data_IF_715557244839
#
_entry.id   IF_715557244839
#
_cell.length_a   1.000
_cell.length_b   1.000
_cell.length_c   1.000
_cell.angle_alpha   90.00
_cell.angle_beta   90.00
_cell.angle_gamma   90.00
#
_symmetry.space_group_name_H-M   'P 1'
#
loop_
_entity.id
_entity.type
_entity.pdbx_description
1 polymer ?
#
# COMPACT_ATOMS: atom_id res chain seq x y z
N UNK A 1 15.74 4.62 24.20
CA UNK A 1 15.60 3.52 23.34
C UNK A 1 15.18 4.12 22.29
N UNK A 2 15.90 3.86 21.02
CA UNK A 2 16.05 5.14 19.72
C UNK A 2 15.09 4.18 18.69
N UNK A 3 14.36 3.00 18.98
CA UNK A 3 13.27 2.11 18.13
C UNK A 3 12.29 1.17 18.91
N UNK A 4 11.48 1.21 18.85
CA UNK A 4 10.52 0.69 19.68
C UNK A 4 8.79 0.17 18.34
N UNK A 5 9.01 -1.42 18.38
CA UNK A 5 7.80 -1.57 17.91
C UNK A 5 7.33 -1.92 18.72
N UNK A 6 6.14 -1.50 19.00
CA UNK A 6 4.70 -1.86 19.53
C UNK A 6 4.07 -2.99 19.02
N UNK A 7 3.68 -4.04 19.98
CA UNK A 7 2.88 -5.38 19.09
C UNK A 7 1.19 -4.98 19.37
N UNK A 8 0.45 -5.47 18.75
CA UNK A 8 -0.53 -5.01 18.97
C UNK A 8 -1.51 -6.34 19.03
N UNK A 9 -2.24 -6.67 20.31
CA UNK A 9 -3.28 -7.37 20.24
C UNK A 9 -4.41 -8.07 19.18
N UNK A 10 -4.87 -6.70 19.32
CA UNK A 10 -5.94 -6.21 18.09
C UNK A 10 -5.55 -6.78 16.45
N UNK A 11 -4.69 -6.42 16.05
CA UNK A 11 -3.67 -6.93 14.72
C UNK A 11 -3.39 -8.15 14.87
N UNK A 12 -2.73 -8.85 15.67
CA UNK A 12 -3.02 -10.17 16.20
C UNK A 12 -3.85 -11.13 15.87
N UNK A 13 -5.17 -10.52 16.59
CA UNK A 13 -6.40 -11.48 16.89
C UNK A 13 -7.01 -11.43 14.99
N UNK A 14 -6.68 -10.18 14.48
CA UNK A 14 -7.25 -9.88 12.75
C UNK A 14 -6.78 -10.62 12.12
N UNK A 15 -5.34 -11.73 12.57
CA UNK A 15 -4.23 -12.33 11.90
C UNK A 15 -3.25 -11.58 10.85
N UNK A 16 -3.24 -10.25 11.55
CA UNK A 16 -2.18 -9.32 10.62
C UNK A 16 -1.00 -9.25 11.29
N UNK A 17 0.13 -10.16 10.65
CA UNK A 17 1.17 -10.46 11.06
C UNK A 17 2.23 -10.35 9.83
N UNK A 18 3.35 -9.28 10.88
CA UNK A 18 3.71 -9.39 12.06
C UNK A 18 3.04 -8.02 12.55
N UNK A 19 2.39 -8.62 13.88
CA UNK A 19 1.13 -7.69 14.63
C UNK A 19 1.92 -6.29 15.18
N UNK A 20 2.94 -5.26 14.49
CA UNK A 20 3.40 -4.07 14.56
C UNK A 20 2.46 -3.49 14.31
N UNK A 21 2.34 -2.66 15.51
CA UNK A 21 1.09 -1.31 14.97
C UNK A 21 2.17 -0.07 14.48
N UNK A 22 2.06 0.31 13.02
CA UNK A 22 2.45 1.33 12.48
C UNK A 22 2.30 3.36 12.97
N UNK A 23 1.20 3.14 13.74
CA UNK A 23 1.08 4.42 14.16
C UNK A 23 1.87 4.73 15.32
N UNK A 24 2.17 3.48 16.37
CA UNK A 24 2.11 4.12 17.77
C UNK A 24 3.97 3.36 18.03
N UNK A 25 4.28 2.30 16.56
CA UNK A 25 5.83 2.04 16.51
C UNK A 25 6.57 3.43 15.86
N UNK A 26 7.97 3.71 16.16
CA UNK A 26 9.02 4.38 16.26
C UNK A 26 10.10 4.18 15.93
N UNK A 27 10.88 4.78 15.09
CA UNK A 27 12.57 4.66 14.73
C UNK A 27 13.30 5.89 14.45
N UNK A 28 14.04 6.39 15.50
CA UNK A 28 14.90 7.34 15.50
C UNK A 28 15.96 7.29 14.34
N UNK A 29 16.23 6.14 13.80
CA UNK A 29 17.10 5.76 12.85
C UNK A 29 16.88 6.35 11.10
N UNK A 30 15.31 6.57 11.11
CA UNK A 30 15.51 7.38 9.49
C UNK A 30 15.87 8.01 9.16
N UNK A 31 16.50 8.80 9.94
CA UNK A 31 17.20 10.21 9.49
C UNK A 31 19.03 9.09 8.90
N UNK A 32 19.71 8.70 10.21
CA UNK A 32 20.51 8.16 9.96
C UNK A 32 21.28 7.35 8.82
N UNK A 33 20.10 6.33 8.47
CA UNK A 33 20.16 5.61 7.35
C UNK A 33 19.57 5.84 6.34
N UNK A 34 18.87 7.43 5.99
CA UNK A 34 18.47 7.76 4.49
C UNK A 34 19.28 8.24 3.53
N UNK A 35 20.35 8.35 3.52
CA UNK A 35 21.60 8.10 2.76
C UNK A 35 21.74 6.84 2.35
N UNK A 36 21.53 5.76 3.27
CA UNK A 36 22.17 4.20 2.48
C UNK A 36 21.13 4.14 1.77
N UNK A 37 19.56 4.13 1.94
CA UNK A 37 19.01 4.37 1.15
C UNK A 37 18.80 5.03 0.02
N UNK A 38 19.22 6.15 0.37
CA UNK A 38 19.31 6.99 -1.37
C UNK A 38 20.14 5.88 -2.20
N UNK A 39 21.24 5.52 -1.72
CA UNK A 39 22.44 4.87 -2.86
C UNK A 39 22.16 3.60 -3.08
N UNK A 40 21.91 2.94 -2.01
CA UNK A 40 22.30 1.29 -2.60
C UNK A 40 20.41 0.80 -2.73
N UNK A 41 19.38 1.48 -2.85
CA UNK A 41 18.33 0.82 -3.15
C UNK A 41 17.17 1.93 -3.92
N UNK A 42 17.02 3.38 -3.62
CA UNK A 42 16.62 4.26 -4.69
C UNK A 42 16.41 5.81 -3.96
N UNK A 43 17.05 6.92 -4.51
CA UNK A 43 16.72 8.19 -4.30
C UNK A 43 15.30 8.50 -3.85
N UNK A 44 14.40 7.28 -4.10
CA UNK A 44 12.82 7.83 -3.77
C UNK A 44 12.16 7.01 -2.23
N UNK A 45 12.95 6.04 -1.90
CA UNK A 45 12.65 5.03 -1.28
C UNK A 45 12.66 5.69 0.50
N UNK A 46 13.15 6.72 0.95
CA UNK A 46 12.09 7.41 1.99
C UNK A 46 11.21 8.21 1.39
N UNK A 47 10.80 8.71 -0.02
CA UNK A 47 9.70 9.58 0.41
C UNK A 47 8.68 8.67 -0.17
N UNK A 48 8.77 7.37 -0.93
CA UNK A 48 7.88 6.55 -1.00
C UNK A 48 7.37 6.11 0.34
N UNK A 49 7.91 5.31 1.49
CA UNK A 49 7.90 4.90 2.90
C UNK A 49 7.39 6.66 3.71
N UNK A 50 7.28 7.41 3.74
CA UNK A 50 6.55 8.45 4.01
C UNK A 50 5.35 8.76 3.15
N UNK A 51 4.82 8.51 1.85
CA UNK A 51 3.88 8.81 1.57
C UNK A 51 2.47 7.44 1.97
N UNK A 52 3.52 6.41 1.75
CA UNK A 52 2.50 5.46 2.54
C UNK A 52 2.38 5.03 4.09
N UNK A 53 3.35 5.77 4.61
CA UNK A 53 2.91 6.44 6.46
C UNK A 53 2.02 7.94 6.32
N UNK A 54 1.78 8.31 5.14
CA UNK A 54 0.59 9.44 5.60
C UNK A 54 -0.72 9.14 5.30
N UNK A 55 -0.72 7.91 3.81
CA UNK A 55 -2.09 7.42 3.60
C UNK A 55 -2.60 6.62 4.96
N UNK A 56 -1.93 5.62 5.79
CA UNK A 56 -2.02 5.10 6.94
C UNK A 56 -2.50 5.92 7.92
N UNK A 57 -2.11 7.32 8.62
CA UNK A 57 -2.28 8.22 9.11
C UNK A 57 -3.80 8.71 9.19
N UNK A 58 -3.87 9.17 7.62
CA UNK A 58 -5.14 9.33 6.72
C UNK A 58 -6.11 8.61 6.83
N UNK A 59 -5.90 7.26 6.86
CA UNK A 59 -6.94 6.07 7.16
C UNK A 59 -7.71 6.15 8.33
N UNK A 60 -6.46 6.19 9.59
CA UNK A 60 -6.49 6.34 10.63
C UNK A 60 -7.94 7.58 10.89
N UNK A 61 -7.56 8.37 10.41
CA UNK A 61 -8.80 9.80 11.42
C UNK A 61 -9.69 9.15 10.37
N UNK A 62 -9.86 8.76 9.27
CA UNK A 62 -11.24 8.62 8.27
C UNK A 62 -12.34 7.73 8.52
N UNK A 63 -10.98 6.20 9.36
CA UNK A 63 -12.07 5.51 10.04
C UNK A 63 -12.84 6.05 11.55
N UNK A 64 -12.07 6.83 11.52
CA UNK A 64 -12.75 7.41 13.11
C UNK A 64 -14.17 8.04 13.08
N UNK A 65 -14.35 9.37 11.33
CA UNK A 65 -15.29 9.52 11.02
C UNK A 65 -16.60 8.31 10.57
N UNK A 66 -15.89 7.02 10.00
CA UNK A 66 -16.50 6.11 9.41
C UNK A 66 -17.28 5.60 10.88
N UNK A 67 -16.56 5.39 11.85
CA UNK A 67 -17.37 4.72 13.41
C UNK A 67 -18.87 5.36 13.94
N UNK A 68 -18.41 6.92 13.34
CA UNK A 68 -19.91 7.82 13.36
C UNK A 68 -20.57 7.72 12.76
N UNK A 69 -20.45 8.03 11.52
CA UNK A 69 -21.69 7.99 10.06
C UNK A 69 -21.79 7.44 9.38
N UNK A 70 -20.84 5.62 9.22
CA UNK A 70 -20.54 4.98 8.41
C UNK A 70 -20.10 5.13 6.94
N UNK A 71 -19.61 4.36 6.21
CA UNK A 71 -18.26 4.57 5.12
C UNK A 71 -19.13 5.15 3.83
N UNK A 72 -20.31 4.53 3.55
CA UNK A 72 -21.24 4.87 2.05
C UNK A 72 -21.36 6.69 1.83
N UNK A 73 -21.34 7.42 3.26
CA UNK A 73 -21.64 8.75 3.41
C UNK A 73 -20.04 9.25 2.87
N UNK A 74 -18.89 8.84 2.90
CA UNK A 74 -17.41 9.06 2.49
C UNK A 74 -17.80 9.84 0.99
N UNK A 75 -16.79 10.66 0.30
CA UNK A 75 -16.84 10.98 -0.82
C UNK A 75 -15.70 10.09 -0.82
N UNK A 76 -15.46 9.91 -2.33
CA UNK A 76 -14.82 9.02 -3.76
C UNK A 76 -13.48 9.02 -3.45
N UNK A 77 -13.09 9.82 -2.97
CA UNK A 77 -11.18 10.43 -2.51
C UNK A 77 -11.26 10.04 -1.23
N UNK A 78 -11.87 9.95 -0.62
CA UNK A 78 -11.46 9.69 0.74
C UNK A 78 -11.84 7.85 0.62
N UNK A 79 -12.66 7.34 0.23
CA UNK A 79 -13.35 6.10 -0.12
C UNK A 79 -11.79 5.55 -0.34
N UNK A 80 -11.48 5.91 -1.70
CA UNK A 80 -9.98 5.69 -1.97
C UNK A 80 -8.82 6.02 -1.65
N UNK A 81 -8.14 6.10 -0.37
CA UNK A 81 -7.37 6.77 0.32
C UNK A 81 -7.55 5.15 1.49
N UNK A 82 -9.07 4.90 2.24
CA UNK A 82 -9.03 3.43 2.80
C UNK A 82 -8.56 2.38 1.79
N UNK A 83 -9.12 2.11 0.81
CA UNK A 83 -9.10 1.06 -0.30
C UNK A 83 -7.43 1.43 -0.57
N UNK A 84 -7.22 2.62 -0.82
CA UNK A 84 -4.93 2.35 -1.05
C UNK A 84 -4.26 1.79 0.93
N UNK A 85 -4.77 2.24 1.64
CA UNK A 85 -4.96 1.72 3.01
C UNK A 85 -4.41 -0.04 3.36
N UNK A 86 -5.89 -0.13 2.79
CA UNK A 86 -6.40 -1.94 2.93
C UNK A 86 -5.20 -2.65 2.20
N UNK A 87 -4.75 -1.53 1.08
CA UNK A 87 -3.69 -2.34 0.13
C UNK A 87 -2.29 -2.47 0.56
N UNK A 88 -1.57 -1.19 1.21
CA UNK A 88 -0.73 -1.48 2.05
C UNK A 88 -0.93 -2.07 3.19
N UNK A 89 -1.65 -2.69 3.84
CA UNK A 89 -1.81 -2.93 5.47
C UNK A 89 -1.54 -4.49 4.71
N UNK A 90 -2.23 -5.00 3.38
CA UNK A 90 -2.42 -6.24 2.96
C UNK A 90 -1.15 -6.63 2.58
N UNK A 91 -1.33 -5.91 1.82
CA UNK A 91 0.20 -6.23 0.46
C UNK A 91 1.04 -5.87 0.42
N UNK A 92 1.66 -4.87 1.59
CA UNK A 92 2.76 -4.63 2.36
C UNK A 92 3.11 -4.96 3.62
N UNK A 93 2.74 -4.54 4.33
CA UNK A 93 3.11 -4.65 6.23
C UNK A 93 2.57 -5.83 6.65
N UNK A 94 1.36 -6.55 5.89
CA UNK A 94 1.45 -7.74 6.54
C UNK A 94 2.32 -9.19 5.46
N UNK A 95 3.10 -9.79 5.92
CA UNK A 95 3.72 -10.54 5.82
C UNK A 95 3.95 -11.98 6.59
N UNK A 96 4.10 -13.27 5.79
CA UNK A 96 3.97 -14.61 5.96
C UNK A 96 5.11 -14.97 6.21
N UNK A 97 5.74 -15.17 7.64
CA UNK A 97 6.90 -15.65 7.85
C UNK A 97 7.37 -17.29 7.61
N UNK A 98 6.42 -17.63 7.19
CA UNK A 98 5.93 -19.44 6.59
C UNK A 98 6.41 -19.64 5.23
N UNK A 99 6.14 -18.80 4.13
CA UNK A 99 6.33 -18.47 3.07
C UNK A 99 7.31 -18.19 2.65
N UNK A 100 8.03 -18.98 1.22
CA UNK A 100 9.38 -19.16 1.09
C UNK A 100 9.50 -17.37 0.00
N UNK A 101 8.83 -16.66 -0.73
CA UNK A 101 9.14 -15.52 -1.37
C UNK A 101 8.71 -14.66 0.04
N UNK A 102 8.25 -14.48 1.07
CA UNK A 102 7.40 -13.37 1.74
C UNK A 102 7.76 -13.75 3.24
N UNK A 103 8.95 -14.65 3.47
CA UNK A 103 9.79 -14.95 4.61
C UNK A 103 10.36 -13.55 4.50
N UNK A 104 10.98 -13.47 3.95
CA UNK A 104 12.15 -13.00 3.67
C UNK A 104 12.63 -11.78 2.77
N UNK A 105 11.66 -10.21 2.29
CA UNK A 105 11.81 -9.34 1.06
C UNK A 105 13.21 -8.95 0.83
N UNK A 106 14.00 -8.27 -0.35
CA UNK A 106 15.17 -7.47 -0.35
C UNK A 106 14.51 -6.24 -0.59
N UNK A 107 15.27 -5.55 -0.04
CA UNK A 107 14.77 -3.66 -0.30
C UNK A 107 14.95 -3.07 -1.33
N UNK A 108 15.13 -3.58 -2.50
CA UNK A 108 14.66 -3.86 -4.13
C UNK A 108 13.21 -3.70 -3.82
N UNK A 109 13.44 -4.96 -3.70
CA UNK A 109 11.73 -6.18 -3.65
C UNK A 109 10.45 -4.50 -2.81
N UNK A 110 10.76 -4.26 -2.13
CA UNK A 110 10.11 -3.76 -1.00
C UNK A 110 9.93 -2.21 -1.64
N UNK A 111 10.79 -1.55 -2.46
CA UNK A 111 10.86 -0.53 -3.15
C UNK A 111 9.81 -0.46 -4.31
N UNK A 112 10.17 -1.56 -4.59
CA UNK A 112 8.95 -1.66 -6.34
C UNK A 112 7.73 -2.18 -5.98
N UNK A 113 6.95 -3.10 -4.71
CA UNK A 113 6.30 -3.08 -3.30
C UNK A 113 5.38 -1.62 -3.61
N UNK A 114 6.28 -0.60 -3.61
CA UNK A 114 6.26 0.48 -2.81
C UNK A 114 5.69 1.61 -4.26
N UNK A 115 6.05 1.52 -5.24
CA UNK A 115 6.06 1.78 -6.19
C UNK A 115 5.30 1.43 -7.32
N UNK A 116 4.85 -0.06 -7.20
CA UNK A 116 3.31 -0.23 -7.83
C UNK A 116 1.93 0.19 -6.63
N UNK A 117 2.57 0.26 -5.58
CA UNK A 117 0.80 0.64 -4.56
C UNK A 117 0.96 2.34 -4.87
N UNK A 118 2.01 3.29 -4.93
CA UNK A 118 1.49 4.10 -5.18
C UNK A 118 1.34 4.83 -6.80
N UNK A 119 1.81 4.24 -7.72
CA UNK A 119 1.72 3.93 -9.25
C UNK A 119 -0.27 4.12 -9.08
N UNK A 120 -0.74 2.85 -8.57
CA UNK A 120 -1.88 2.38 -8.54
C UNK A 120 -3.01 3.39 -7.95
N UNK A 121 -2.23 4.35 -7.04
CA UNK A 121 -2.94 5.50 -6.01
C UNK A 121 -3.19 6.60 -7.08
N UNK A 122 -2.19 6.28 -7.58
CA UNK A 122 -2.08 8.15 -8.54
C UNK A 122 -3.19 7.74 -9.98
N UNK A 123 -3.06 6.47 -10.16
CA UNK A 123 -4.07 6.03 -11.65
C UNK A 123 -5.26 6.18 -10.95
N UNK A 124 -5.80 5.62 -10.16
CA UNK A 124 -7.42 5.29 -9.21
C UNK A 124 -7.42 7.19 -8.86
N UNK A 125 -6.52 7.54 -8.70
CA UNK A 125 -7.13 9.14 -7.72
C UNK A 125 -7.09 9.70 -9.01
N UNK A 126 -6.62 10.19 -10.51
CA UNK A 126 -6.74 10.45 -11.58
C UNK A 126 -8.49 10.01 -11.80
N UNK A 127 -8.91 9.04 -12.11
CA UNK A 127 -10.25 8.50 -12.43
C UNK A 127 -11.32 9.01 -11.57
N UNK A 128 -10.89 9.15 -10.27
CA UNK A 128 -11.49 9.77 -8.93
C UNK A 128 -12.17 10.74 -9.42
N UNK A 129 -11.20 11.85 -9.62
CA UNK A 129 -10.90 13.27 -9.81
C UNK A 129 -11.86 13.44 -11.07
N UNK A 130 -11.65 12.53 -12.23
CA UNK A 130 -12.28 12.39 -13.27
C UNK A 130 -13.90 12.33 -12.99
N UNK A 131 -14.68 12.12 -12.36
CA UNK A 131 -15.25 11.71 -11.46
C UNK A 131 -15.83 10.17 -11.54
N UNK A 132 -15.53 9.15 -11.67
CA UNK A 132 -15.60 7.63 -11.72
C UNK A 132 -15.75 7.63 -10.25
N UNK A 133 -17.10 6.95 -9.61
CA UNK A 133 -16.79 6.25 -8.39
C UNK A 133 -16.04 5.17 -8.07
N UNK A 134 -15.63 5.12 -6.28
CA UNK A 134 -15.04 3.54 -6.06
C UNK A 134 -15.81 2.87 -6.43
N UNK A 135 -17.10 2.36 -6.66
CA UNK A 135 -17.78 1.50 -6.90
C UNK A 135 -17.72 0.80 -8.07
N UNK A 136 -17.10 1.70 -9.32
CA UNK A 136 -16.61 1.44 -10.87
C UNK A 136 -15.20 1.02 -10.45
N UNK A 137 -13.88 1.76 -9.83
CA UNK A 137 -12.84 1.23 -10.01
C UNK A 137 -12.83 -0.07 -9.33
N UNK A 138 -13.68 -0.60 -8.30
CA UNK A 138 -14.02 -1.49 -7.23
C UNK A 138 -14.55 -2.75 -8.39
N UNK A 139 -14.97 -2.67 -9.39
CA UNK A 139 -15.67 -3.65 -10.15
C UNK A 139 -14.22 -4.54 -10.66
N UNK A 140 -13.10 -4.04 -10.68
CA UNK A 140 -11.93 -4.31 -11.30
C UNK A 140 -10.87 -4.88 -10.39
N UNK A 141 -10.32 -6.25 -10.73
CA UNK A 141 -9.44 -6.99 -9.77
C UNK A 141 -7.87 -6.23 -9.30
N UNK A 142 -8.08 -5.17 -9.77
CA UNK A 142 -6.41 -4.53 -9.71
C UNK A 142 -6.09 -4.42 -7.96
N UNK A 143 -6.58 -4.22 -7.11
CA UNK A 143 -6.46 -3.42 -5.78
C UNK A 143 -6.45 -5.05 -5.27
N UNK A 144 -6.81 -6.44 -5.54
CA UNK A 144 -6.18 -7.31 -5.04
C UNK A 144 -5.75 -8.47 -5.86
N UNK A 145 -5.36 -7.96 -6.92
CA UNK A 145 -4.02 -8.12 -7.63
C UNK A 145 -2.96 -7.65 -7.30
N UNK A 146 -2.59 -6.51 -6.35
CA UNK A 146 -1.29 -5.72 -6.13
C UNK A 146 -1.82 -6.01 -5.00
N UNK A 147 -2.22 -6.39 -4.06
CA UNK A 147 -2.16 -7.17 -2.43
C UNK A 147 -1.36 -8.40 -2.76
N UNK A 148 -1.69 -8.74 -3.57
CA UNK A 148 -0.89 -10.14 -3.96
C UNK A 148 0.74 -10.49 -4.67
N UNK A 149 0.94 -9.12 -4.59
CA UNK A 149 2.63 -8.99 -5.48
C UNK A 149 3.83 -9.77 -4.33
N UNK A 150 3.75 -9.44 -3.06
CA UNK A 150 4.51 -10.35 -1.83
C UNK A 150 4.63 -12.09 -2.23
N UNK A 151 3.51 -12.45 -3.28
CA UNK A 151 3.56 -13.93 -3.29
C UNK A 151 3.89 -14.48 -5.01
N UNK A 152 3.07 -13.38 -5.74
CA UNK A 152 3.53 -13.58 -6.64
C UNK A 152 4.61 -13.46 -7.57
N UNK A 153 5.14 -12.48 -7.06
CA UNK A 153 6.27 -11.90 -7.36
C UNK A 153 7.92 -12.16 -6.64
N UNK A 154 8.90 -13.64 -6.84
CA UNK A 154 9.92 -14.11 -6.43
C UNK A 154 10.76 -13.14 -6.13
N UNK A 155 11.92 -13.08 -5.18
CA UNK A 155 12.99 -12.04 -4.72
C UNK A 155 14.02 -12.27 -6.04
N UNK A 156 13.90 -13.82 -6.95
CA UNK A 156 14.60 -12.98 -7.62
C UNK A 156 14.70 -13.18 -9.39
N UNK A 157 13.05 -12.58 -9.28
CA UNK A 157 12.26 -12.13 -10.57
C UNK A 157 11.43 -10.87 -10.60
N UNK A 158 12.71 -9.51 -10.17
CA UNK A 158 12.05 -8.16 -10.21
C UNK A 158 11.09 -7.70 -11.51
N UNK A 159 11.54 -7.94 -12.53
CA UNK A 159 11.43 -8.00 -14.04
C UNK A 159 9.68 -8.34 -13.97
N UNK A 160 9.30 -8.93 -13.18
CA UNK A 160 7.86 -8.87 -13.26
C UNK A 160 6.90 -8.15 -12.57
N UNK A 161 7.59 -7.00 -11.94
CA UNK A 161 6.86 -5.87 -11.67
C UNK A 161 6.70 -4.98 -12.41
N UNK A 162 6.78 -5.21 -14.07
CA UNK A 162 6.75 -4.48 -15.22
C UNK A 162 5.10 -4.56 -15.26
N UNK A 163 4.73 -6.15 -15.33
CA UNK A 163 3.55 -6.27 -15.55
C UNK A 163 2.44 -5.61 -14.77
N UNK A 164 3.28 -5.54 -13.26
CA UNK A 164 1.33 -4.84 -12.59
C UNK A 164 1.81 -3.51 -12.95
N UNK A 165 2.51 -2.96 -13.28
CA UNK A 165 2.34 -1.11 -14.23
C UNK A 165 1.61 -1.87 -15.12
N UNK A 166 1.43 -2.69 -16.49
CA UNK A 166 0.94 -2.76 -17.41
C UNK A 166 -0.84 -2.94 -16.90
N UNK A 167 -0.53 -3.79 -15.73
CA UNK A 167 -2.04 -4.18 -15.39
C UNK A 167 -2.83 -3.01 -14.61
N UNK A 168 -2.02 -2.23 -14.39
CA UNK A 168 -2.84 -0.84 -13.81
C UNK A 168 -3.21 -0.09 -14.92
N UNK A 169 -2.67 0.14 -16.45
CA UNK A 169 -2.83 0.93 -17.08
C UNK A 169 -3.75 0.07 -17.75
N UNK A 170 -3.55 -1.18 -17.83
CA UNK A 170 -5.25 -1.47 -18.95
C UNK A 170 -6.21 -1.14 -17.99
N UNK A 171 -6.26 -1.40 -16.67
CA UNK A 171 -7.24 -1.10 -15.65
C UNK A 171 -7.52 0.44 -15.63
N UNK A 172 -6.38 1.24 -16.01
CA UNK A 172 -7.10 2.66 -16.23
C UNK A 172 -7.84 3.00 -17.86
N UNK A 173 -7.67 2.49 -18.47
CA UNK A 173 -7.72 2.72 -19.99
C UNK A 173 -9.38 1.75 -19.89
N UNK A 174 -9.61 0.76 -19.13
CA UNK A 174 -10.77 -0.15 -18.87
C UNK A 174 -11.89 0.84 -18.60
N UNK A 175 -11.31 1.65 -17.41
CA UNK A 175 -12.24 2.59 -16.64
C UNK A 175 -12.49 3.79 -17.42
N UNK A 176 -11.91 4.51 -17.98
CA UNK A 176 -12.35 5.28 -19.17
C UNK A 176 -13.07 5.11 -20.05
N UNK A 177 -12.87 3.65 -20.99
CA UNK A 177 -13.80 3.26 -22.05
C UNK A 177 -15.12 3.11 -21.25
N UNK A 178 -15.45 2.55 -20.02
CA UNK A 178 -16.58 2.12 -19.41
C UNK A 178 -17.36 3.50 -19.12
N UNK A 179 -16.88 4.64 -19.62
CA UNK A 179 -17.42 5.70 -19.30
C UNK A 179 -17.74 6.95 -20.31
N UNK A 180 -17.27 6.36 -21.66
CA UNK A 180 -17.32 7.09 -22.88
C UNK A 180 -19.00 6.60 -23.74
#
# INVERSE_FOLDING_TARGET
>A
VRCFWGLDKSLAYSRHFPAIHWLTSYSEYLTDLSHWYQDNVSPQFVDYRNRLMALLNQESSLLEIVKLIGSDVLPDDQKLVLEIARVIRLGFLQQNAFHKDDTCVSMEKQFLMMDTILYLYKQARTLVTMGHPMSVLKSENIFDRVISIKYDVPNDRLEMFAQYHRDIDEFYQKVLEKNA
#
